data_IF_425942716462
#
_entry.id   IF_425942716462
#
_cell.length_a   1.000
_cell.length_b   1.000
_cell.length_c   1.000
_cell.angle_alpha   90.00
_cell.angle_beta   90.00
_cell.angle_gamma   90.00
#
_symmetry.space_group_name_H-M   'P 1'
#
loop_
_entity.id
_entity.type
_entity.pdbx_description
1 polymer ?
#
# COMPACT_ATOMS: atom_id res chain seq x y z
N UNK A 1 -9.09 25.10 -12.06
CA UNK A 1 -8.68 23.05 -12.00
C UNK A 1 -8.88 23.12 -10.43
N UNK A 2 -9.72 21.84 -10.59
CA UNK A 2 -10.26 21.41 -9.22
C UNK A 2 -9.01 20.45 -8.10
N UNK A 3 -9.36 20.65 -7.28
CA UNK A 3 -8.52 20.26 -6.04
C UNK A 3 -9.33 18.46 -6.05
N UNK A 4 -7.76 17.46 -5.58
CA UNK A 4 -7.93 16.47 -5.61
C UNK A 4 -8.98 16.01 -3.95
N UNK A 5 -9.53 16.24 -3.31
CA UNK A 5 -9.99 16.27 -2.16
C UNK A 5 -11.60 16.39 -2.93
N UNK A 6 -12.06 17.48 -4.00
CA UNK A 6 -13.08 17.35 -5.29
C UNK A 6 -13.47 15.57 -5.98
N UNK A 7 -12.61 15.17 -6.25
CA UNK A 7 -12.78 13.68 -6.40
C UNK A 7 -13.06 12.72 -5.44
N UNK A 8 -11.85 12.21 -4.39
CA UNK A 8 -11.78 11.46 -3.44
C UNK A 8 -11.95 11.88 -2.14
N UNK A 9 -12.57 11.40 -1.53
CA UNK A 9 -12.72 10.99 -0.52
C UNK A 9 -11.96 10.65 0.64
N UNK A 10 -11.04 11.49 0.89
CA UNK A 10 -9.53 11.71 2.06
C UNK A 10 -9.20 11.03 3.03
N UNK A 11 -10.62 11.25 3.72
CA UNK A 11 -10.33 10.43 5.14
C UNK A 11 -10.88 8.99 5.69
N UNK A 12 -10.72 8.68 4.57
CA UNK A 12 -10.57 7.00 4.75
C UNK A 12 -9.50 6.11 3.94
N UNK A 13 -8.07 7.03 4.35
CA UNK A 13 -7.17 6.75 3.82
C UNK A 13 -5.47 6.88 4.75
N UNK A 14 -4.86 6.28 5.01
CA UNK A 14 -3.99 6.30 5.89
C UNK A 14 -2.85 7.21 4.65
N UNK A 15 -3.42 7.23 4.05
CA UNK A 15 -2.08 8.06 2.47
C UNK A 15 -2.59 9.74 2.28
N UNK A 16 -3.24 10.52 3.29
CA UNK A 16 -3.53 11.53 2.39
C UNK A 16 -3.00 12.71 1.78
N UNK A 17 -1.54 12.48 2.35
CA UNK A 17 -0.54 13.08 1.86
C UNK A 17 0.41 12.84 0.43
N UNK A 18 0.15 11.75 0.48
CA UNK A 18 -0.23 12.01 -1.58
C UNK A 18 -0.86 12.40 -2.46
N UNK A 19 -1.70 13.25 -1.57
CA UNK A 19 -2.77 14.04 -2.86
C UNK A 19 -1.94 15.64 -2.43
N UNK A 20 -1.58 16.03 -1.09
CA UNK A 20 -1.10 17.45 -0.68
C UNK A 20 -0.45 18.15 -1.96
N UNK A 21 -1.01 19.27 -2.61
CA UNK A 21 -0.18 19.98 -3.58
C UNK A 21 -0.43 19.60 -4.86
N UNK A 22 -1.19 18.54 -5.10
CA UNK A 22 -1.40 17.95 -6.75
C UNK A 22 -2.15 18.80 -7.24
N UNK A 23 -2.00 18.92 -8.75
CA UNK A 23 -2.47 20.03 -9.64
C UNK A 23 -3.34 18.80 -9.63
N UNK A 24 -3.33 17.33 -10.06
CA UNK A 24 -4.15 16.16 -10.67
C UNK A 24 -3.86 15.12 -9.84
N UNK A 25 -5.07 14.42 -9.51
CA UNK A 25 -5.29 13.15 -8.72
C UNK A 25 -4.29 11.73 -8.91
N UNK A 26 -4.27 11.75 -10.33
CA UNK A 26 -3.19 10.79 -10.67
C UNK A 26 -1.78 11.25 -10.33
N UNK A 27 -0.98 12.28 -10.51
CA UNK A 27 -0.14 13.01 -10.02
C UNK A 27 0.29 12.19 -8.40
N UNK A 28 -0.46 12.08 -7.91
CA UNK A 28 -0.24 10.91 -6.60
C UNK A 28 0.71 9.81 -7.19
N UNK A 29 0.47 9.01 -8.36
CA UNK A 29 1.08 7.69 -8.60
C UNK A 29 2.33 7.95 -8.69
N UNK A 30 3.11 9.56 -9.33
CA UNK A 30 4.65 9.66 -9.66
C UNK A 30 5.00 9.89 -8.31
N UNK A 31 4.43 9.71 -7.52
CA UNK A 31 5.05 10.00 -5.87
C UNK A 31 4.99 8.70 -4.93
N UNK A 32 4.37 7.78 -5.38
CA UNK A 32 4.58 6.48 -4.20
C UNK A 32 5.84 6.08 -4.46
N UNK A 33 6.66 6.02 -5.17
CA UNK A 33 8.20 5.57 -4.58
C UNK A 33 8.62 5.82 -3.73
N UNK A 34 8.97 7.71 -3.80
CA UNK A 34 9.15 8.34 -2.72
C UNK A 34 8.39 8.30 -1.18
N UNK A 35 7.42 8.74 -1.36
CA UNK A 35 6.72 8.19 -0.33
C UNK A 35 6.80 7.31 0.56
N UNK A 36 6.73 5.77 -0.05
CA UNK A 36 6.83 5.01 0.63
C UNK A 36 8.38 4.47 1.17
N UNK A 37 9.62 5.53 0.54
CA UNK A 37 11.04 5.71 1.15
C UNK A 37 11.16 6.12 2.31
N UNK A 38 10.09 7.55 2.04
CA UNK A 38 10.16 7.86 3.44
C UNK A 38 9.31 7.70 5.01
N UNK A 39 8.16 6.93 4.22
CA UNK A 39 7.02 6.94 5.02
C UNK A 39 6.77 5.71 5.48
N UNK A 40 7.13 4.39 4.90
CA UNK A 40 7.05 3.01 4.96
C UNK A 40 8.14 2.47 6.19
N UNK A 41 7.21 1.51 7.29
CA UNK A 41 7.91 1.47 8.21
C UNK A 41 7.34 -0.11 7.98
N UNK A 42 8.36 -1.40 7.33
CA UNK A 42 8.30 -2.47 7.70
C UNK A 42 7.60 -3.37 9.02
N UNK A 43 6.29 -3.85 8.51
CA UNK A 43 5.68 -4.40 9.90
C UNK A 43 4.78 -5.44 8.98
N UNK A 44 4.44 -6.60 9.45
CA UNK A 44 3.63 -7.27 9.16
C UNK A 44 2.48 -7.62 10.34
N UNK A 45 1.68 -6.77 10.66
CA UNK A 45 0.25 -6.71 11.56
C UNK A 45 -0.86 -8.01 11.18
N UNK A 46 -0.59 -8.59 9.65
CA UNK A 46 -1.64 -9.18 9.62
C UNK A 46 -1.33 -10.92 9.66
N UNK A 47 -2.74 -11.80 9.44
CA UNK A 47 -2.45 -13.18 9.92
C UNK A 47 -1.58 -13.60 8.12
N UNK A 48 -0.70 -14.53 8.37
CA UNK A 48 0.00 -15.15 7.39
C UNK A 48 -0.59 -16.79 6.79
N UNK A 49 -1.37 -17.09 6.27
CA UNK A 49 -1.91 -18.41 6.23
C UNK A 49 -0.80 -19.11 4.99
N UNK A 50 -0.04 -20.45 5.34
CA UNK A 50 0.85 -20.80 4.59
C UNK A 50 2.21 -20.25 4.44
N UNK A 51 2.96 -20.30 2.88
CA UNK A 51 4.61 -19.78 3.20
C UNK A 51 4.41 -18.92 1.90
N UNK A 52 3.34 -17.22 2.28
CA UNK A 52 4.29 -16.10 1.32
C UNK A 52 5.54 -15.78 1.22
N UNK A 53 6.17 -14.99 0.03
CA UNK A 53 6.84 -14.31 -0.10
C UNK A 53 7.23 -12.97 0.49
N UNK A 54 7.15 -12.44 1.67
CA UNK A 54 7.21 -11.19 2.22
C UNK A 54 8.99 -10.50 1.77
N UNK A 55 9.13 -9.62 0.90
CA UNK A 55 10.58 -8.88 1.29
C UNK A 55 10.71 -7.92 2.73
N UNK A 56 11.55 -7.65 3.06
CA UNK A 56 12.03 -6.68 4.04
C UNK A 56 11.03 -5.30 4.18
N UNK A 57 11.19 -4.61 3.14
CA UNK A 57 10.48 -3.53 3.18
C UNK A 57 9.04 -3.36 2.96
N UNK A 58 8.59 -4.12 3.48
CA UNK A 58 6.83 -4.66 3.16
C UNK A 58 6.53 -4.04 4.33
N UNK A 59 4.92 -3.21 5.02
CA UNK A 59 4.24 -3.07 5.81
C UNK A 59 2.59 -3.79 5.18
N UNK A 60 2.26 -4.56 6.33
CA UNK A 60 1.06 -4.95 5.92
C UNK A 60 0.12 -5.16 7.34
N UNK A 61 -0.83 -4.46 7.18
CA UNK A 61 -1.95 -4.09 8.28
C UNK A 61 -2.75 -5.13 9.39
N UNK A 62 -3.37 -4.43 9.59
CA UNK A 62 -4.28 -5.55 10.92
C UNK A 62 -5.39 -6.04 10.08
N UNK A 63 -5.73 -7.04 10.42
CA UNK A 63 -6.90 -7.89 9.87
C UNK A 63 -6.55 -8.47 8.14
N UNK A 64 -5.65 -8.17 8.26
CA UNK A 64 -5.22 -8.31 6.42
C UNK A 64 -4.97 -9.66 6.69
N UNK A 65 -5.00 -10.67 5.69
CA UNK A 65 -5.22 -12.00 5.69
C UNK A 65 -4.11 -12.35 4.13
N UNK A 66 -2.79 -12.76 4.65
CA UNK A 66 -1.94 -13.06 3.42
C UNK A 66 -1.75 -14.65 3.11
N UNK A 67 -2.46 -15.10 1.75
CA UNK A 67 -2.36 -16.82 2.03
C UNK A 67 -1.12 -17.39 1.35
N UNK A 68 -0.74 -18.68 0.99
CA UNK A 68 0.02 -19.04 0.18
C UNK A 68 0.16 -19.23 -0.91
N UNK A 69 1.97 -18.92 -1.36
CA UNK A 69 2.45 -18.50 -2.15
C UNK A 69 2.29 -16.65 -3.15
N UNK A 70 1.70 -16.48 -1.92
CA UNK A 70 1.80 -14.75 -2.30
C UNK A 70 3.02 -14.09 -2.26
N UNK A 71 3.36 -13.58 -3.00
CA UNK A 71 4.48 -12.47 -3.38
C UNK A 71 4.75 -11.01 -2.83
N UNK A 72 5.19 -10.62 -2.32
CA UNK A 72 5.30 -8.91 -1.69
C UNK A 72 6.21 -9.03 -2.05
N UNK A 73 6.51 -7.92 -3.13
CA UNK A 73 8.10 -7.03 -3.29
C UNK A 73 7.90 -5.29 -2.42
N UNK A 74 9.12 -5.22 -1.65
CA UNK A 74 9.31 -4.16 -1.12
C UNK A 74 9.93 -3.45 -2.03
N UNK A 75 9.41 -1.79 -1.99
CA UNK A 75 8.87 -0.87 -0.94
C UNK A 75 6.96 -1.47 -1.18
N UNK A 76 6.54 -1.93 0.04
CA UNK A 76 4.79 -1.98 -0.60
C UNK A 76 4.01 -1.63 1.21
N UNK A 77 3.09 -0.76 0.47
CA UNK A 77 2.20 -0.69 1.45
C UNK A 77 1.22 -1.81 1.45
N UNK A 78 0.53 -2.42 2.57
CA UNK A 78 -0.74 -3.31 2.49
C UNK A 78 -1.24 -2.90 3.73
N UNK A 79 -2.64 -2.23 2.82
CA UNK A 79 -3.35 -1.63 4.31
C UNK A 79 -4.27 -2.65 5.26
N UNK A 80 -5.03 -2.44 6.32
CA UNK A 80 -5.93 -2.95 7.46
C UNK A 80 -6.93 -3.77 6.53
N UNK A 81 -7.60 -4.81 6.89
CA UNK A 81 -8.70 -5.18 6.33
C UNK A 81 -8.28 -5.93 5.09
N UNK A 82 -7.47 -6.17 4.60
CA UNK A 82 -7.09 -6.74 3.28
C UNK A 82 -7.57 -8.21 2.50
N UNK A 83 -7.39 -8.98 1.63
CA UNK A 83 -7.18 -10.28 1.09
C UNK A 83 -6.33 -10.71 0.04
N UNK A 84 -5.13 -10.59 0.54
CA UNK A 84 -3.90 -10.93 -0.81
C UNK A 84 -3.76 -12.48 -0.39
N UNK A 85 -4.47 -13.13 -2.07
CA UNK A 85 -4.95 -14.16 -1.99
C UNK A 85 -3.99 -15.20 -2.72
N UNK A 86 -4.26 -15.75 -2.70
CA UNK A 86 -2.89 -17.28 -3.08
C UNK A 86 -2.45 -17.14 -4.35
N UNK A 87 -1.14 -17.04 -4.72
CA UNK A 87 0.17 -16.79 -5.85
C UNK A 87 -0.16 -15.13 -6.23
N UNK A 88 -1.05 -14.29 -5.31
CA UNK A 88 -0.78 -12.78 -5.61
C UNK A 88 0.54 -12.55 -5.75
N UNK A 89 0.83 -11.16 -6.54
CA UNK A 89 1.99 -10.59 -6.85
C UNK A 89 1.79 -9.22 -6.52
N UNK A 90 2.54 -8.61 -5.36
CA UNK A 90 2.43 -7.44 -5.49
C UNK A 90 4.27 -7.00 -5.99
N UNK A 91 4.04 -6.05 -6.59
CA UNK A 91 5.30 -5.30 -6.74
C UNK A 91 5.83 -4.11 -5.97
N UNK A 92 7.01 -3.79 -6.28
CA UNK A 92 7.69 -2.44 -5.49
C UNK A 92 6.30 -1.31 -5.94
N UNK A 93 6.93 -0.04 -5.01
CA UNK A 93 6.25 1.05 -5.03
C UNK A 93 4.58 0.82 -5.59
N UNK A 94 4.42 0.40 -4.93
CA UNK A 94 2.70 -0.43 -4.40
C UNK A 94 2.21 0.13 -3.00
N UNK A 95 0.91 0.78 -2.82
CA UNK A 95 -0.05 0.67 -1.83
C UNK A 95 -1.53 0.03 -2.07
N UNK A 96 -1.88 -0.61 -0.92
CA UNK A 96 -3.30 -1.29 -1.03
C UNK A 96 -3.67 -1.09 -0.21
#
# INVERSE_FOLDING_TARGET
MFAPAQFLNLEHTAHPKLFEDQSYVWNALKQIASYLQFRLKPAVLGELVGRPFISGSVFVGRGTVVEQGAVLKGPAWIGDNCQIRSGCYVRENVVV
#
